data_IF_963445085003
#
_entry.id   IF_963445085003
#
_cell.length_a   1.000
_cell.length_b   1.000
_cell.length_c   1.000
_cell.angle_alpha   90.00
_cell.angle_beta   90.00
_cell.angle_gamma   90.00
#
_symmetry.space_group_name_H-M   'P 1'
#
loop_
_entity.id
_entity.type
_entity.pdbx_description
1 polymer ?
#
# COMPACT_ATOMS: atom_id res chain seq x y z
N UNK A 1 15.48 18.70 12.09
CA UNK A 1 14.40 17.59 12.49
C UNK A 1 14.33 17.28 11.06
N UNK A 2 14.62 15.69 10.66
CA UNK A 2 14.38 14.82 9.79
C UNK A 2 12.97 14.13 9.49
N UNK A 3 12.34 15.07 8.83
CA UNK A 3 11.00 14.90 7.89
C UNK A 3 11.47 13.93 7.11
N UNK A 4 9.98 12.67 7.23
CA UNK A 4 10.09 11.51 6.19
C UNK A 4 9.32 11.92 4.76
N UNK A 5 10.08 11.61 3.78
CA UNK A 5 9.29 12.15 2.49
C UNK A 5 8.91 10.94 1.98
N UNK A 6 7.73 10.64 0.85
CA UNK A 6 7.08 10.31 -0.02
C UNK A 6 8.19 9.67 -0.98
N UNK A 7 8.10 8.51 -1.39
CA UNK A 7 8.58 7.64 -2.61
C UNK A 7 7.67 7.08 -3.01
N UNK A 8 7.61 6.80 -4.64
CA UNK A 8 6.74 6.05 -4.68
C UNK A 8 7.83 4.93 -5.45
N UNK A 9 7.40 3.13 -5.29
CA UNK A 9 8.39 2.47 -5.49
C UNK A 9 7.34 1.49 -6.75
N UNK A 10 7.63 1.19 -7.71
CA UNK A 10 7.00 -0.07 -8.57
C UNK A 10 7.86 -1.05 -9.18
N UNK A 11 7.39 -2.16 -8.59
CA UNK A 11 8.19 -3.34 -8.91
C UNK A 11 7.94 -3.57 -10.41
N UNK A 12 9.26 -3.96 -11.17
CA UNK A 12 9.29 -4.36 -12.19
C UNK A 12 8.95 -5.84 -12.49
N UNK A 13 9.38 -6.64 -11.96
CA UNK A 13 9.10 -8.14 -11.35
C UNK A 13 9.00 -8.64 -10.31
N UNK A 14 9.00 -10.17 -10.64
CA UNK A 14 9.37 -10.68 -9.22
C UNK A 14 10.07 -10.63 -8.14
N UNK A 15 11.45 -10.20 -8.52
CA UNK A 15 12.86 -9.60 -7.67
C UNK A 15 12.12 -8.37 -7.37
N UNK A 16 11.82 -7.54 -8.05
CA UNK A 16 11.34 -5.95 -7.32
C UNK A 16 10.15 -5.99 -6.40
N UNK A 17 9.39 -6.80 -6.81
CA UNK A 17 8.24 -7.15 -5.52
C UNK A 17 8.91 -8.01 -4.24
N UNK A 18 9.52 -8.68 -4.86
CA UNK A 18 10.32 -9.26 -3.09
C UNK A 18 10.86 -8.25 -2.70
N UNK A 19 11.71 -7.43 -2.99
CA UNK A 19 12.50 -5.86 -2.52
C UNK A 19 11.56 -5.43 -1.60
N UNK A 20 10.79 -4.91 -2.94
CA UNK A 20 9.73 -4.00 -1.90
C UNK A 20 9.10 -4.96 -0.26
N UNK A 21 8.84 -6.22 -0.70
CA UNK A 21 8.03 -6.75 0.32
C UNK A 21 9.28 -6.53 1.64
N UNK A 22 10.88 -6.76 1.08
CA UNK A 22 12.05 -6.31 2.10
C UNK A 22 12.02 -5.33 2.46
N UNK A 23 11.80 -4.20 1.99
CA UNK A 23 12.08 -2.40 2.48
C UNK A 23 11.12 -2.60 3.59
N UNK A 24 9.32 -3.47 2.98
CA UNK A 24 8.68 -2.33 4.22
C UNK A 24 8.76 -3.22 5.40
N UNK A 25 9.39 -4.63 5.66
CA UNK A 25 9.57 -5.78 6.48
C UNK A 25 10.51 -5.00 7.50
N UNK A 26 12.13 -4.72 6.68
CA UNK A 26 12.66 -4.22 7.65
C UNK A 26 12.36 -2.57 8.00
N UNK A 27 11.75 -2.05 7.35
CA UNK A 27 11.10 -0.66 7.97
C UNK A 27 10.36 -0.66 9.37
N UNK A 28 10.05 -1.90 9.45
CA UNK A 28 8.79 -1.79 10.79
C UNK A 28 10.28 -2.37 12.21
N UNK A 29 11.13 -2.69 12.15
CA UNK A 29 12.25 -2.88 12.63
C UNK A 29 13.18 -2.25 12.94
N UNK A 30 13.86 -2.26 14.14
CA UNK A 30 14.93 -1.54 14.84
C UNK A 30 14.87 -0.26 15.11
N UNK A 31 16.16 0.44 13.81
CA UNK A 31 16.30 2.05 14.35
C UNK A 31 15.23 2.44 12.49
N UNK A 32 15.22 1.73 11.44
CA UNK A 32 14.09 2.58 11.05
C UNK A 32 12.93 2.55 11.19
N UNK A 33 11.95 2.12 12.29
CA UNK A 33 10.56 2.09 12.82
C UNK A 33 10.80 3.31 14.47
N UNK A 34 9.91 4.48 14.24
CA UNK A 34 10.04 5.77 14.81
C UNK A 34 8.82 6.22 14.89
N UNK A 35 8.48 5.84 15.82
CA UNK A 35 6.68 6.28 15.61
C UNK A 35 5.49 5.42 14.29
N UNK A 36 6.28 5.59 13.15
CA UNK A 36 5.69 4.94 11.73
C UNK A 36 6.88 4.43 10.95
N UNK A 37 6.90 3.44 10.14
CA UNK A 37 8.09 2.70 9.12
C UNK A 37 8.41 3.71 8.48
N UNK A 38 10.12 3.39 8.40
CA UNK A 38 10.87 4.51 7.46
C UNK A 38 11.88 3.89 6.73
N UNK A 39 12.27 4.11 5.14
CA UNK A 39 13.47 3.52 4.93
C UNK A 39 14.66 4.92 4.59
N UNK A 40 15.58 4.51 4.38
CA UNK A 40 16.53 5.21 3.38
C UNK A 40 17.24 4.81 2.73
N UNK A 41 18.22 5.91 2.45
CA UNK A 41 18.79 5.22 1.30
C UNK A 41 19.76 3.88 1.25
N UNK A 42 20.15 3.67 2.39
CA UNK A 42 20.89 2.74 2.39
C UNK A 42 20.67 1.37 2.46
N UNK A 43 19.63 1.38 2.88
CA UNK A 43 18.11 0.12 2.67
C UNK A 43 17.93 0.63 1.11
N UNK A 44 17.22 1.50 0.50
CA UNK A 44 17.10 1.47 -0.80
C UNK A 44 18.08 0.90 -1.81
N UNK A 45 19.60 1.35 -1.60
CA UNK A 45 21.05 0.95 -2.11
C UNK A 45 20.80 -0.57 -1.82
N UNK A 46 20.80 -1.60 -0.83
CA UNK A 46 20.42 -2.85 -0.60
C UNK A 46 19.56 -3.82 -1.17
N UNK A 47 18.33 -2.99 -1.82
CA UNK A 47 16.91 -3.59 -2.34
C UNK A 47 16.62 -3.01 -3.46
N UNK A 48 16.94 -2.54 -4.32
CA UNK A 48 16.97 -1.57 -5.41
C UNK A 48 16.44 -2.15 -6.89
N UNK A 49 16.97 -3.64 -6.77
CA UNK A 49 17.03 -4.23 -8.34
C UNK A 49 15.57 -4.61 -8.22
N UNK A 50 15.32 -4.56 -9.75
CA UNK A 50 14.10 -4.51 -10.24
C UNK A 50 13.04 -3.66 -9.73
N UNK A 51 13.16 -2.72 -9.39
CA UNK A 51 12.05 -1.49 -9.08
C UNK A 51 12.37 -0.34 -9.29
N UNK A 52 11.43 0.94 -10.16
CA UNK A 52 11.19 1.99 -10.40
C UNK A 52 10.84 2.60 -9.36
N UNK A 53 11.64 4.06 -9.14
CA UNK A 53 11.64 5.00 -8.30
C UNK A 53 11.16 6.32 -9.09
N UNK A 54 10.23 6.94 -8.50
CA UNK A 54 9.63 8.31 -8.78
C UNK A 54 9.41 9.14 -7.76
N UNK A 55 9.78 10.06 -7.93
CA UNK A 55 9.81 11.15 -6.93
C UNK A 55 8.66 12.08 -5.60
N UNK A 56 7.87 11.47 -6.24
CA UNK A 56 6.19 11.35 -5.74
C UNK A 56 5.65 12.93 -6.12
N UNK A 57 4.77 13.02 -4.87
CA UNK A 57 4.09 14.42 -5.19
C UNK A 57 4.49 15.73 -3.95
N UNK A 58 4.23 16.57 -4.11
CA UNK A 58 4.20 18.08 -2.62
C UNK A 58 4.19 17.34 -1.74
N UNK A 59 4.35 16.55 -1.04
CA UNK A 59 5.62 15.42 -0.07
C UNK A 59 6.04 14.77 -0.34
N UNK A 60 6.60 14.61 -1.73
CA UNK A 60 7.95 13.83 -1.93
C UNK A 60 9.34 14.36 -1.56
N UNK A 61 10.06 13.39 -2.12
CA UNK A 61 11.59 13.64 -2.24
C UNK A 61 12.19 15.29 -2.57
N UNK A 62 11.81 15.72 -3.98
CA UNK A 62 12.26 16.83 -4.31
C UNK A 62 11.34 18.47 -3.76
N UNK A 63 10.38 17.85 -3.60
CA UNK A 63 9.11 18.40 -2.47
C UNK A 63 10.07 19.17 -1.14
N UNK A 64 10.38 17.85 -0.75
CA UNK A 64 11.08 18.02 0.62
C UNK A 64 12.38 19.38 0.58
N UNK A 65 13.26 19.36 -0.78
CA UNK A 65 14.19 20.58 -1.04
C UNK A 65 13.05 21.68 -1.40
N UNK A 66 12.45 21.93 -2.02
CA UNK A 66 11.38 23.12 -2.10
C UNK A 66 10.78 23.23 -0.77
N UNK A 67 10.71 22.64 0.32
CA UNK A 67 9.74 23.22 1.28
C UNK A 67 10.73 23.90 2.10
N UNK A 68 11.93 23.39 2.24
CA UNK A 68 12.93 23.36 3.15
C UNK A 68 14.20 24.56 2.93
N UNK A 69 14.12 24.64 1.32
CA UNK A 69 15.21 26.11 0.98
C UNK A 69 14.64 27.17 0.25
N UNK A 70 13.16 27.11 0.30
CA UNK A 70 11.73 28.21 -0.31
C UNK A 70 12.67 28.87 0.01
N UNK A 71 12.69 29.67 1.65
CA UNK A 71 13.74 30.74 1.80
C UNK A 71 14.77 31.19 1.51
N UNK A 72 15.47 30.60 1.32
CA UNK A 72 17.47 30.71 0.70
C UNK A 72 17.22 30.89 -0.78
N UNK A 73 16.11 30.74 -1.83
CA UNK A 73 16.22 30.99 -3.08
C UNK A 73 16.24 30.26 -4.17
N UNK A 74 15.84 30.16 -5.32
CA UNK A 74 16.01 29.29 -6.40
C UNK A 74 17.39 28.23 -5.89
N UNK A 75 19.04 29.06 -5.95
CA UNK A 75 19.22 28.02 -6.28
C UNK A 75 19.60 27.56 -4.99
N UNK A 76 19.89 27.46 -4.14
CA UNK A 76 19.51 26.76 -3.27
C UNK A 76 18.33 25.49 -2.60
N UNK A 77 17.26 25.47 -3.51
CA UNK A 77 16.48 24.24 -4.41
C UNK A 77 17.26 23.78 -4.62
N UNK A 78 17.55 24.16 -5.86
CA UNK A 78 18.25 23.36 -7.23
C UNK A 78 19.43 22.51 -6.47
N UNK A 79 20.46 23.40 -5.98
CA UNK A 79 21.15 22.81 -5.30
C UNK A 79 21.09 21.13 -4.45
N UNK A 80 20.22 21.23 -3.84
CA UNK A 80 19.33 20.27 -2.76
C UNK A 80 18.88 19.18 -3.78
N UNK A 81 18.10 20.10 -4.95
CA UNK A 81 17.79 18.79 -5.78
C UNK A 81 18.61 18.28 -6.31
N UNK A 82 19.83 18.66 -6.62
CA UNK A 82 20.91 17.56 -7.53
C UNK A 82 21.19 17.05 -6.85
N UNK A 83 21.93 17.20 -5.53
CA UNK A 83 22.36 16.23 -4.57
C UNK A 83 21.48 15.20 -4.19
N UNK A 84 20.11 15.00 -4.37
CA UNK A 84 19.12 14.31 -4.26
C UNK A 84 19.15 13.31 -4.95
N UNK A 85 19.11 14.29 -6.41
CA UNK A 85 19.12 13.10 -7.75
C UNK A 85 20.21 12.51 -7.91
N UNK A 86 21.63 12.92 -7.36
CA UNK A 86 22.95 11.80 -7.64
C UNK A 86 22.57 10.86 -6.74
N UNK A 87 22.36 11.13 -5.71
CA UNK A 87 22.08 10.03 -5.06
C UNK A 87 20.89 8.69 -5.24
N UNK A 88 19.67 8.84 -5.93
CA UNK A 88 18.52 8.62 -6.72
C UNK A 88 19.30 8.01 -7.74
N UNK A 89 19.80 8.80 -8.55
CA UNK A 89 20.52 8.03 -9.69
C UNK A 89 21.39 7.00 -10.04
N UNK A 90 22.40 7.55 -8.53
CA UNK A 90 23.55 6.44 -8.12
C UNK A 90 22.97 5.34 -7.55
N UNK A 91 21.35 4.84 -6.80
CA UNK A 91 21.10 3.78 -6.84
C UNK A 91 20.22 3.50 -7.73
N UNK A 92 19.19 4.06 -8.45
CA UNK A 92 18.42 3.10 -9.54
C UNK A 92 18.41 3.18 -10.81
N UNK A 93 19.45 4.04 -11.85
CA UNK A 93 20.19 4.42 -12.87
C UNK A 93 19.32 4.88 -13.26
N UNK A 94 18.86 4.52 -14.61
CA UNK A 94 17.96 4.74 -15.66
C UNK A 94 15.97 4.27 -15.10
N UNK A 95 16.07 3.74 -13.90
CA UNK A 95 15.12 3.31 -12.81
C UNK A 95 14.64 4.88 -12.03
N UNK A 96 15.23 5.49 -12.11
CA UNK A 96 14.87 6.77 -11.10
C UNK A 96 14.03 7.80 -12.31
N UNK A 97 13.03 8.33 -11.82
CA UNK A 97 12.22 9.52 -12.31
C UNK A 97 12.13 10.72 -11.80
N UNK A 98 11.69 11.79 -12.41
CA UNK A 98 11.17 12.75 -12.33
C UNK A 98 9.47 12.83 -12.05
N UNK A 99 8.73 13.34 -11.16
CA UNK A 99 7.14 13.21 -11.18
C UNK A 99 6.37 14.96 -11.27
N UNK A 100 5.44 14.78 -12.24
CA UNK A 100 5.22 16.08 -12.25
C UNK A 100 3.55 15.74 -12.01
N UNK A 101 2.55 16.76 -11.66
CA UNK A 101 1.36 16.87 -11.45
C UNK A 101 0.57 17.91 -11.86
N UNK A 102 -0.57 17.69 -12.25
CA UNK A 102 -1.28 19.08 -12.87
C UNK A 102 -2.76 19.22 -12.19
N UNK A 103 -2.54 20.41 -11.19
CA UNK A 103 -3.51 20.50 -9.86
C UNK A 103 -3.36 21.82 -9.61
N UNK A 104 -4.66 22.82 -9.58
CA UNK A 104 -4.97 24.37 -9.56
C UNK A 104 -3.87 24.58 -8.41
N UNK A 105 -2.69 24.46 -7.87
CA UNK A 105 -2.11 25.08 -6.60
C UNK A 105 -1.03 25.74 -7.25
N UNK A 106 -0.66 26.67 -6.90
CA UNK A 106 0.70 27.42 -7.64
C UNK A 106 1.90 26.77 -7.13
N UNK A 107 1.92 26.56 -5.49
CA UNK A 107 3.24 25.79 -5.45
C UNK A 107 3.68 24.03 -6.21
N UNK A 108 2.71 23.19 -6.41
CA UNK A 108 2.69 22.86 -7.64
C UNK A 108 3.13 22.74 -8.93
N UNK A 109 2.83 23.99 -9.83
CA UNK A 109 3.57 24.30 -10.81
C UNK A 109 4.80 25.09 -10.16
N UNK A 110 5.43 25.26 -9.55
CA UNK A 110 6.36 25.96 -9.60
C UNK A 110 7.14 24.79 -9.19
N UNK A 111 7.30 23.92 -8.15
CA UNK A 111 7.87 22.66 -8.21
C UNK A 111 8.12 21.93 -9.58
N UNK A 112 7.26 21.42 -10.32
CA UNK A 112 7.50 21.04 -11.34
C UNK A 112 8.14 21.54 -12.43
N UNK A 113 8.38 22.82 -12.41
CA UNK A 113 9.75 23.44 -13.28
C UNK A 113 10.78 23.36 -12.73
N UNK A 114 11.25 23.30 -10.95
CA UNK A 114 12.15 22.81 -10.68
C UNK A 114 12.68 21.08 -11.22
N UNK A 115 11.66 20.55 -11.21
CA UNK A 115 11.78 18.70 -10.84
C UNK A 115 12.28 18.64 -12.91
N UNK A 116 12.03 19.61 -13.45
CA UNK A 116 11.72 19.61 -15.06
C UNK A 116 13.11 19.55 -15.34
N UNK A 117 13.73 21.38 -14.58
CA UNK A 117 14.69 21.49 -14.84
C UNK A 117 16.02 20.55 -14.35
N UNK A 118 15.90 20.00 -13.24
CA UNK A 118 16.22 18.97 -12.56
C UNK A 118 17.49 17.92 -13.40
N UNK A 119 15.69 17.32 -14.21
CA UNK A 119 15.60 15.76 -14.35
C UNK A 119 16.56 16.33 -15.60
N UNK A 120 16.45 17.40 -16.37
CA UNK A 120 16.96 17.82 -17.66
C UNK A 120 18.65 17.92 -17.42
N UNK A 121 19.26 18.09 -16.43
CA UNK A 121 20.29 18.02 -15.95
C UNK A 121 21.11 17.05 -16.07
N UNK A 122 20.32 16.12 -15.55
CA UNK A 122 20.77 14.48 -15.05
C UNK A 122 20.20 13.72 -16.15
N UNK A 123 19.51 13.78 -17.42
CA UNK A 123 19.32 13.12 -18.27
C UNK A 123 18.17 12.20 -17.91
N UNK A 124 17.15 12.43 -16.72
CA UNK A 124 16.84 12.14 -15.86
C UNK A 124 15.17 12.23 -16.63
N UNK A 125 14.13 11.22 -16.65
CA UNK A 125 12.97 10.98 -17.36
C UNK A 125 11.90 11.98 -16.43
N UNK A 126 10.93 11.88 -17.21
CA UNK A 126 9.73 12.87 -16.21
C UNK A 126 8.94 12.35 -16.90
N UNK A 127 7.61 11.90 -15.70
CA UNK A 127 6.18 11.25 -15.91
C UNK A 127 5.34 12.04 -14.98
N UNK A 128 4.21 12.07 -15.63
CA UNK A 128 2.98 13.08 -15.43
C UNK A 128 1.87 12.00 -14.47
N UNK A 129 1.67 12.16 -13.17
CA UNK A 129 0.46 11.16 -12.51
C UNK A 129 -0.42 11.99 -12.04
N UNK A 130 -1.55 11.21 -10.97
CA UNK A 130 -2.32 12.17 -10.64
C UNK A 130 -2.34 12.08 -9.04
N UNK A 131 -1.76 10.99 -8.41
CA UNK A 131 -1.69 11.14 -6.61
C UNK A 131 -2.96 10.60 -6.50
N UNK A 132 -3.77 9.59 -6.91
CA UNK A 132 -5.02 9.33 -6.82
C UNK A 132 -5.53 8.90 -5.37
N UNK A 133 -6.60 9.40 -4.88
CA UNK A 133 -6.54 9.52 -3.54
C UNK A 133 -8.49 9.42 -3.49
N UNK A 134 -9.47 9.33 -4.27
CA UNK A 134 -10.62 8.42 -4.52
C UNK A 134 -11.18 8.33 -5.92
N UNK A 135 -11.62 7.36 -6.03
CA UNK A 135 -12.28 6.58 -7.10
C UNK A 135 -13.12 6.85 -8.73
N UNK A 136 -13.39 8.48 -8.12
CA UNK A 136 -13.82 8.58 -9.30
C UNK A 136 -14.33 10.32 -8.80
N UNK A 137 -14.76 11.46 -9.69
CA UNK A 137 -14.50 12.77 -9.49
C UNK A 137 -15.64 13.40 -8.58
N UNK A 138 -16.62 12.76 -8.24
CA UNK A 138 -17.48 12.86 -6.87
C UNK A 138 -17.50 12.62 -6.00
N UNK A 139 -16.31 12.00 -5.53
CA UNK A 139 -15.96 11.02 -4.54
C UNK A 139 -14.39 12.07 -3.22
N UNK A 140 -14.66 13.01 -4.12
CA UNK A 140 -13.65 14.24 -3.45
C UNK A 140 -14.33 14.50 -1.98
N UNK A 141 -16.16 14.76 -1.76
CA UNK A 141 -16.42 15.40 -0.85
C UNK A 141 -16.51 13.48 0.20
N UNK A 142 -16.47 12.66 0.15
CA UNK A 142 -16.45 11.26 1.16
C UNK A 142 -14.59 11.35 1.38
N UNK A 143 -13.19 11.99 0.72
CA UNK A 143 -12.16 12.21 1.34
C UNK A 143 -12.29 13.28 2.00
N UNK A 144 -13.00 14.70 1.78
CA UNK A 144 -12.54 15.82 2.93
C UNK A 144 -13.38 15.53 4.13
N UNK A 145 -14.48 14.16 3.90
CA UNK A 145 -14.99 13.88 5.49
C UNK A 145 -14.43 13.34 5.74
N UNK A 146 -13.80 11.90 5.39
CA UNK A 146 -12.37 11.09 5.45
C UNK A 146 -11.24 11.98 6.63
N UNK A 147 -10.65 12.93 5.95
CA UNK A 147 -9.56 14.14 6.15
C UNK A 147 -10.14 14.45 7.50
N UNK A 148 -11.30 14.72 7.87
CA UNK A 148 -11.62 15.69 9.35
C UNK A 148 -11.69 14.35 10.10
N UNK A 149 -12.10 12.93 9.93
CA UNK A 149 -12.71 11.89 10.86
C UNK A 149 -10.67 11.94 11.54
N UNK A 150 -9.97 11.42 10.64
CA UNK A 150 -8.78 11.77 11.17
C UNK A 150 -7.97 12.85 11.75
N UNK A 151 -8.57 13.83 11.90
CA UNK A 151 -8.32 14.92 12.38
C UNK A 151 -8.63 15.24 13.57
N UNK A 152 -9.68 14.28 13.79
CA UNK A 152 -10.37 14.46 14.89
C UNK A 152 -9.97 13.41 16.06
N UNK A 153 -9.06 12.08 15.69
CA UNK A 153 -8.29 11.19 16.28
C UNK A 153 -7.39 12.36 16.28
N UNK A 154 -6.77 12.73 16.18
CA UNK A 154 -5.34 13.75 16.65
C UNK A 154 -5.43 15.14 17.09
N UNK A 155 -6.63 15.15 18.09
CA UNK A 155 -6.90 16.55 18.62
C UNK A 155 -6.67 17.59 18.60
N UNK A 156 -7.15 17.59 16.93
CA UNK A 156 -6.96 19.27 16.26
C UNK A 156 -8.61 19.75 15.88
N UNK A 157 -8.84 19.98 17.14
CA UNK A 157 -10.54 20.42 17.10
C UNK A 157 -10.31 22.10 16.08
N UNK A 158 -9.61 22.63 16.07
CA UNK A 158 -9.80 23.58 15.40
C UNK A 158 -9.96 23.74 13.44
N UNK A 159 -9.81 22.41 13.22
CA UNK A 159 -9.82 21.79 11.45
C UNK A 159 -11.06 21.26 11.55
N UNK A 160 -11.99 21.08 12.58
CA UNK A 160 -13.35 20.64 12.54
C UNK A 160 -14.36 21.72 12.56
N UNK A 161 -14.04 23.19 12.94
CA UNK A 161 -14.81 24.34 12.56
C UNK A 161 -14.35 24.72 11.06
N UNK A 162 -13.30 24.32 10.45
CA UNK A 162 -13.50 24.71 9.33
C UNK A 162 -14.49 23.85 8.32
N UNK A 163 -15.06 24.71 7.37
CA UNK A 163 -16.71 24.73 7.02
C UNK A 163 -15.96 23.71 5.89
N UNK A 164 -16.43 22.71 5.21
CA UNK A 164 -16.49 21.78 3.94
C UNK A 164 -16.43 22.92 2.55
N UNK A 165 -15.54 22.67 1.59
CA UNK A 165 -15.72 22.70 0.59
C UNK A 165 -17.23 22.76 -0.23
N UNK A 166 -17.70 23.77 -0.58
CA UNK A 166 -18.98 23.35 -1.45
C UNK A 166 -18.88 22.56 -2.81
N UNK A 167 -17.45 22.99 -3.44
CA UNK A 167 -17.30 22.45 -5.13
C UNK A 167 -15.92 21.59 -4.99
N UNK A 168 -15.90 21.28 -6.19
CA UNK A 168 -14.39 20.58 -6.16
C UNK A 168 -13.27 21.54 -6.46
N UNK A 169 -13.54 22.56 -7.21
CA UNK A 169 -13.18 24.29 -7.52
C UNK A 169 -12.39 24.79 -6.60
N UNK A 170 -13.13 24.81 -5.30
CA UNK A 170 -12.66 25.12 -4.21
C UNK A 170 -11.27 24.22 -3.50
N UNK A 171 -10.89 23.16 -4.15
CA UNK A 171 -9.96 22.30 -2.84
C UNK A 171 -9.00 22.15 -4.37
N UNK A 172 -8.77 22.96 -5.33
CA UNK A 172 -7.58 23.11 -5.85
C UNK A 172 -6.90 22.06 -6.51
N UNK A 173 -7.48 20.77 -6.14
CA UNK A 173 -7.38 19.27 -6.81
C UNK A 173 -7.91 18.69 -7.23
N UNK A 174 -7.76 17.57 -8.21
CA UNK A 174 -8.31 16.33 -8.40
C UNK A 174 -7.72 15.28 -9.14
N UNK A 175 -8.03 14.47 -7.68
CA UNK A 175 -7.00 13.37 -7.27
C UNK A 175 -7.70 12.07 -7.40
N UNK A 176 -8.42 11.79 -8.38
CA UNK A 176 -8.95 10.38 -9.24
C UNK A 176 -8.14 10.17 -10.39
N UNK A 177 -8.40 8.77 -10.34
CA UNK A 177 -7.47 8.38 -11.53
C UNK A 177 -8.26 9.11 -12.97
N UNK A 178 -6.98 9.30 -13.79
CA UNK A 178 -7.41 9.86 -14.91
C UNK A 178 -6.64 9.53 -16.02
N UNK A 179 -7.68 9.46 -17.43
CA UNK A 179 -6.60 8.37 -18.51
C UNK A 179 -5.71 10.13 -18.85
N UNK A 180 -4.80 9.73 -20.22
CA UNK A 180 -4.20 10.65 -20.64
C UNK A 180 -4.69 11.75 -21.33
N UNK A 181 -6.30 11.98 -21.86
CA UNK A 181 -6.68 13.00 -22.72
C UNK A 181 -7.13 13.85 -21.25
N UNK A 182 -7.62 13.35 -20.03
CA UNK A 182 -7.83 14.24 -18.70
C UNK A 182 -6.86 14.23 -18.36
N UNK A 183 -5.74 13.90 -18.05
CA UNK A 183 -4.59 14.84 -17.73
C UNK A 183 -4.25 15.60 -18.68
N UNK A 184 -3.76 15.54 -20.01
CA UNK A 184 -3.80 16.93 -20.91
C UNK A 184 -4.15 17.97 -20.38
N UNK A 185 -5.67 17.45 -20.28
CA UNK A 185 -6.91 18.61 -20.17
C UNK A 185 -6.45 19.86 -18.83
N UNK A 186 -6.33 18.53 -17.82
CA UNK A 186 -5.83 19.63 -16.71
C UNK A 186 -4.73 19.97 -16.60
N UNK A 187 -3.44 19.74 -17.17
CA UNK A 187 -2.41 20.22 -17.76
C UNK A 187 -3.00 21.71 -18.92
N UNK A 188 -3.33 21.73 -19.59
CA UNK A 188 -3.73 22.84 -20.36
C UNK A 188 -4.68 23.68 -19.43
N UNK A 189 -5.34 23.58 -18.87
CA UNK A 189 -6.61 24.62 -18.03
C UNK A 189 -5.54 25.22 -17.24
N UNK A 190 -4.88 24.04 -16.09
CA UNK A 190 -4.11 24.61 -14.74
C UNK A 190 -2.92 25.00 -15.06
N UNK A 191 -2.08 25.44 -16.10
CA UNK A 191 -0.88 25.91 -16.23
C UNK A 191 -1.39 27.47 -16.62
N UNK A 192 -2.78 27.15 -17.51
CA UNK A 192 -3.39 28.56 -18.03
C UNK A 192 -3.65 29.33 -16.80
N UNK A 193 -4.57 28.89 -15.39
CA UNK A 193 -4.80 29.37 -14.53
C UNK A 193 -3.76 29.75 -13.81
N UNK A 194 -2.82 29.37 -13.53
CA UNK A 194 -1.15 29.87 -12.57
C UNK A 194 -0.12 30.07 -13.55
N UNK A 195 -0.83 30.60 -14.81
CA UNK A 195 -0.07 31.58 -15.70
C UNK A 195 1.69 31.06 -15.88
N UNK A 196 1.82 29.81 -15.50
CA UNK A 196 3.05 28.97 -15.99
C UNK A 196 3.09 28.29 -17.75
N UNK A 197 3.75 28.45 -18.38
CA UNK A 197 3.75 28.15 -19.57
C UNK A 197 5.14 26.87 -19.67
N UNK A 198 4.34 25.45 -20.40
CA UNK A 198 5.16 24.38 -20.55
C UNK A 198 5.68 24.22 -22.17
N UNK A 199 6.39 23.56 -22.47
CA UNK A 199 6.40 23.01 -23.42
C UNK A 199 5.54 21.51 -24.06
N UNK A 200 4.30 21.72 -24.30
CA UNK A 200 3.96 20.99 -24.83
C UNK A 200 4.27 19.24 -25.42
N UNK A 201 4.91 19.52 -26.31
CA UNK A 201 5.61 18.18 -27.01
C UNK A 201 6.64 17.43 -25.55
N UNK A 202 7.16 18.18 -24.79
CA UNK A 202 7.80 17.77 -23.39
C UNK A 202 6.42 16.76 -22.81
N UNK A 203 5.49 17.55 -22.59
CA UNK A 203 4.46 16.91 -21.49
C UNK A 203 3.94 15.79 -21.84
N UNK A 204 3.59 15.93 -23.32
CA UNK A 204 3.19 14.97 -23.93
C UNK A 204 4.02 13.96 -23.80
N UNK A 205 5.40 13.59 -24.04
CA UNK A 205 6.34 12.96 -23.75
C UNK A 205 5.76 12.21 -22.13
N UNK A 206 5.77 13.08 -21.46
CA UNK A 206 5.51 12.61 -19.86
C UNK A 206 4.66 12.09 -19.61
N UNK A 207 3.42 11.66 -20.77
CA UNK A 207 2.11 11.20 -20.54
C UNK A 207 2.33 9.46 -21.35
N UNK A 208 3.25 9.77 -22.27
CA UNK A 208 3.31 8.30 -23.39
C UNK A 208 4.48 7.50 -22.06
N UNK A 209 5.58 8.36 -21.12
CA UNK A 209 6.58 7.49 -20.53
C UNK A 209 5.63 6.61 -19.67
N UNK A 210 4.77 7.44 -18.75
CA UNK A 210 3.47 6.35 -18.31
C UNK A 210 3.29 4.95 -19.06
N UNK A 211 3.11 5.27 -20.48
CA UNK A 211 2.95 4.11 -20.91
C UNK A 211 3.94 3.44 -21.37
N UNK A 212 5.24 4.04 -21.36
CA UNK A 212 6.53 3.05 -21.54
C UNK A 212 6.41 2.22 -20.09
N UNK A 213 6.90 2.72 -19.08
CA UNK A 213 6.70 2.19 -17.70
C UNK A 213 5.40 1.19 -17.72
N UNK A 214 4.68 1.04 -18.34
CA UNK A 214 3.54 -0.12 -17.75
C UNK A 214 3.46 -0.74 -18.72
N UNK A 215 4.04 -0.78 -19.96
CA UNK A 215 3.65 -2.17 -21.17
C UNK A 215 5.35 -2.59 -21.39
N UNK A 216 6.34 -1.85 -21.86
CA UNK A 216 7.67 -1.86 -21.73
C UNK A 216 8.58 -2.24 -20.59
N UNK A 217 8.73 -1.60 -19.28
CA UNK A 217 9.29 -1.47 -18.09
C UNK A 217 9.01 -2.87 -17.45
N UNK A 218 7.68 -2.87 -16.89
CA UNK A 218 7.27 -3.89 -16.01
C UNK A 218 6.68 -4.95 -16.63
N UNK A 219 7.37 -5.87 -16.54
CA UNK A 219 7.02 -7.51 -16.91
C UNK A 219 5.45 -8.22 -16.33
N UNK A 220 4.84 -8.80 -17.01
CA UNK A 220 3.66 -9.45 -16.45
C UNK A 220 4.45 -10.73 -15.44
N UNK A 221 4.25 -10.48 -14.18
CA UNK A 221 4.22 -10.74 -13.43
C UNK A 221 2.77 -11.40 -12.22
N UNK A 222 2.99 -12.49 -11.43
CA UNK A 222 1.78 -12.88 -10.42
C UNK A 222 2.68 -13.28 -9.45
N UNK A 223 1.91 -12.53 -8.00
CA UNK A 223 2.47 -13.10 -6.45
C UNK A 223 2.35 -14.22 -6.48
N UNK A 224 3.38 -14.47 -6.03
CA UNK A 224 3.32 -16.65 -5.55
C UNK A 224 1.57 -16.81 -4.85
N UNK A 225 0.66 -17.40 -5.00
CA UNK A 225 -0.30 -17.36 -4.39
C UNK A 225 -0.14 -19.16 -3.52
N UNK A 226 0.61 -19.56 -3.60
CA UNK A 226 0.57 -20.79 -2.77
C UNK A 226 -0.19 -21.01 -1.76
N UNK A 227 -0.53 -21.31 -0.82
CA UNK A 227 -1.25 -21.52 0.02
C UNK A 227 -0.14 -22.25 1.36
N UNK A 228 0.54 -21.48 2.00
CA UNK A 228 1.68 -22.63 2.72
C UNK A 228 1.03 -22.46 4.01
N UNK A 229 1.03 -23.84 4.85
CA UNK A 229 0.21 -24.05 5.75
C UNK A 229 1.29 -24.43 6.97
N UNK A 230 1.74 -24.25 8.07
CA UNK A 230 2.44 -24.75 9.30
C UNK A 230 2.43 -26.64 8.73
N UNK A 231 3.77 -26.77 9.00
CA UNK A 231 3.76 -28.00 9.59
C UNK A 231 3.07 -28.54 10.69
N UNK A 232 1.81 -29.36 10.59
CA UNK A 232 1.45 -30.31 12.22
C UNK A 232 1.80 -31.50 12.33
N UNK A 233 2.49 -31.72 13.48
CA UNK A 233 2.50 -32.92 13.58
C UNK A 233 1.50 -33.60 14.04
N UNK A 234 1.24 -34.56 13.91
CA UNK A 234 0.14 -35.14 13.86
C UNK A 234 0.64 -36.91 14.88
N UNK A 235 -0.10 -37.27 15.77
CA UNK A 235 0.25 -38.37 16.49
C UNK A 235 0.27 -39.64 15.79
N UNK A 236 1.73 -40.30 15.90
CA UNK A 236 1.78 -41.83 15.14
C UNK A 236 0.08 -42.76 14.87
N UNK A 237 -0.04 -42.83 13.66
CA UNK A 237 -1.03 -43.76 12.90
C UNK A 237 -2.29 -43.17 12.44
N UNK A 238 -2.13 -41.39 12.73
CA UNK A 238 -3.09 -40.44 11.78
C UNK A 238 -2.07 -40.01 10.61
N UNK A 239 -3.25 -40.05 9.49
CA UNK A 239 -3.38 -38.52 8.76
C UNK A 239 -4.00 -37.23 9.41
N UNK A 240 -3.74 -35.87 9.03
CA UNK A 240 -4.00 -35.09 9.86
C UNK A 240 -5.68 -34.60 9.56
N UNK A 241 -6.08 -35.39 8.31
CA UNK A 241 -7.49 -35.68 8.13
C UNK A 241 -8.51 -36.49 9.28
N UNK A 242 -7.50 -37.70 9.62
CA UNK A 242 -7.99 -38.45 10.33
C UNK A 242 -8.27 -37.76 12.03
N UNK A 243 -6.97 -37.17 12.28
CA UNK A 243 -6.62 -36.63 13.92
C UNK A 243 -7.69 -35.34 13.56
N UNK A 244 -8.19 -34.74 12.69
CA UNK A 244 -9.01 -33.38 12.96
C UNK A 244 -10.60 -34.39 12.78
N UNK A 245 -10.59 -35.25 12.31
CA UNK A 245 -12.10 -35.81 12.65
C UNK A 245 -12.28 -36.20 13.84
N UNK A 246 -11.33 -37.20 14.45
CA UNK A 246 -11.44 -37.59 15.78
C UNK A 246 -11.58 -36.70 17.14
N UNK A 247 -10.65 -34.71 16.54
CA UNK A 247 -11.03 -34.35 17.66
C UNK A 247 -12.20 -33.96 17.44
N UNK A 248 -12.81 -33.58 16.21
CA UNK A 248 -13.83 -32.55 16.20
C UNK A 248 -15.41 -33.42 16.63
N UNK A 249 -15.07 -35.18 16.72
CA UNK A 249 -16.29 -35.59 17.00
C UNK A 249 -16.14 -36.29 18.62
N UNK A 250 -15.18 -36.15 19.29
CA UNK A 250 -14.79 -35.70 20.80
C UNK A 250 -15.84 -34.52 21.00
N UNK A 251 -15.28 -33.40 20.33
CA UNK A 251 -15.81 -32.06 20.46
C UNK A 251 -17.60 -32.21 20.78
N UNK A 252 -18.03 -32.63 19.45
CA UNK A 252 -19.58 -33.01 19.43
C UNK A 252 -20.15 -33.79 20.93
N UNK A 253 -19.32 -35.00 20.84
CA UNK A 253 -19.83 -35.68 22.10
C UNK A 253 -19.53 -35.33 23.15
N UNK A 254 -18.78 -34.11 23.94
CA UNK A 254 -18.62 -33.62 24.57
C UNK A 254 -19.13 -32.47 25.13
N UNK A 255 -20.39 -31.72 23.61
CA UNK A 255 -21.35 -31.02 23.17
C UNK A 255 -22.24 -30.79 24.83
N UNK A 256 -22.57 -29.70 24.83
CA UNK A 256 -24.00 -29.54 26.16
C UNK A 256 -25.12 -30.14 25.38
N UNK A 257 -25.97 -30.94 26.08
CA UNK A 257 -27.49 -30.90 25.47
C UNK A 257 -27.71 -32.46 24.29
N UNK A 258 -26.04 -33.37 24.43
CA UNK A 258 -26.31 -34.76 23.85
C UNK A 258 -26.24 -34.13 22.13
N UNK A 259 -25.82 -33.24 20.96
CA UNK A 259 -26.29 -32.78 20.40
C UNK A 259 -25.51 -34.17 19.24
N UNK A 260 -24.43 -34.48 19.84
CA UNK A 260 -24.01 -35.57 19.55
C UNK A 260 -24.74 -36.68 18.97
N UNK A 261 -26.13 -37.49 19.33
CA UNK A 261 -27.49 -37.83 18.53
C UNK A 261 -28.36 -37.64 17.86
N UNK A 262 -28.07 -36.18 17.41
CA UNK A 262 -29.07 -35.44 16.20
C UNK A 262 -28.35 -35.81 15.02
N UNK A 263 -28.52 -36.72 14.36
CA UNK A 263 -28.27 -36.64 13.22
C UNK A 263 -27.67 -35.52 11.86
N UNK A 264 -28.58 -34.36 12.26
CA UNK A 264 -28.06 -32.79 11.73
C UNK A 264 -26.99 -32.54 11.98
N UNK A 265 -26.39 -32.49 13.23
CA UNK A 265 -25.42 -32.41 13.48
C UNK A 265 -23.99 -33.24 13.15
N UNK A 266 -24.21 -34.22 12.88
CA UNK A 266 -23.31 -35.69 12.31
C UNK A 266 -22.90 -35.14 11.41
N UNK A 267 -24.43 -35.21 10.19
CA UNK A 267 -24.43 -34.73 8.98
C UNK A 267 -23.34 -33.64 8.52
N UNK A 268 -23.70 -32.48 9.16
CA UNK A 268 -22.84 -31.15 8.96
C UNK A 268 -21.50 -31.13 9.41
N UNK A 269 -21.72 -32.22 10.40
CA UNK A 269 -19.30 -32.07 10.95
C UNK A 269 -18.86 -33.08 9.85
N UNK A 270 -19.82 -34.04 9.39
CA UNK A 270 -18.96 -34.99 8.41
C UNK A 270 -19.32 -34.35 6.99
N UNK A 271 -19.74 -33.11 6.22
CA UNK A 271 -19.54 -31.92 5.23
C UNK A 271 -18.69 -31.40 5.69
N UNK A 272 -18.15 -30.82 6.39
CA UNK A 272 -17.44 -29.39 6.69
C UNK A 272 -16.46 -30.23 6.65
N UNK A 273 -16.05 -31.25 7.16
CA UNK A 273 -14.61 -32.19 7.47
C UNK A 273 -14.74 -32.61 6.19
N UNK A 274 -15.31 -32.86 5.19
CA UNK A 274 -14.73 -33.19 3.88
C UNK A 274 -14.58 -31.76 3.16
N UNK A 275 -15.48 -31.18 3.19
CA UNK A 275 -15.04 -29.50 2.58
C UNK A 275 -13.33 -29.17 2.57
N UNK A 276 -13.07 -29.31 4.15
CA UNK A 276 -11.95 -28.87 5.21
C UNK A 276 -10.57 -29.85 4.59
N UNK A 277 -10.44 -31.22 4.50
CA UNK A 277 -9.89 -32.44 4.16
C UNK A 277 -9.83 -31.77 1.98
N UNK A 278 -10.84 -31.59 1.51
CA UNK A 278 -11.05 -31.45 -0.08
C UNK A 278 -9.93 -30.37 -0.43
N UNK A 279 -10.12 -29.15 0.25
CA UNK A 279 -9.28 -27.97 0.38
C UNK A 279 -7.77 -28.40 0.65
N UNK A 280 -7.08 -29.59 1.85
CA UNK A 280 -6.05 -29.60 2.27
C UNK A 280 -6.19 -28.71 3.47
N UNK A 281 -7.01 -27.90 4.59
CA UNK A 281 -7.23 -27.44 5.29
C UNK A 281 -7.06 -27.41 6.85
N UNK A 282 -6.77 -29.22 6.70
CA UNK A 282 -6.85 -30.07 8.75
C UNK A 282 -5.66 -29.70 9.02
N UNK A 283 -4.77 -29.80 8.26
CA UNK A 283 -3.45 -28.61 9.20
C UNK A 283 -3.56 -27.30 9.59
N UNK A 284 -4.02 -26.24 8.94
CA UNK A 284 -4.58 -25.06 9.67
C UNK A 284 -5.59 -25.00 10.43
N UNK A 285 -6.70 -26.33 10.93
CA UNK A 285 -7.53 -26.16 11.86
C UNK A 285 -7.02 -26.33 13.07
N UNK A 286 -5.93 -27.81 13.29
CA UNK A 286 -5.21 -28.10 13.97
C UNK A 286 -3.97 -27.40 14.76
N UNK A 287 -3.59 -26.65 14.08
CA UNK A 287 -2.61 -25.39 14.08
C UNK A 287 -3.40 -24.69 14.98
N UNK A 288 -4.72 -23.95 14.41
CA UNK A 288 -5.34 -23.08 15.20
C UNK A 288 -5.94 -23.61 16.42
N UNK A 289 -6.68 -24.75 16.59
CA UNK A 289 -6.88 -25.45 17.82
C UNK A 289 -5.50 -25.54 19.07
N UNK A 290 -4.11 -25.73 18.68
CA UNK A 290 -3.00 -26.07 19.53
C UNK A 290 -2.56 -24.42 19.83
N UNK A 291 -2.96 -23.58 18.89
CA UNK A 291 -2.61 -22.00 19.38
C UNK A 291 -3.63 -21.42 20.26
N UNK A 292 -4.72 -21.78 20.36
CA UNK A 292 -6.09 -21.76 21.04
C UNK A 292 -5.72 -22.31 22.41
N UNK A 293 -5.56 -23.53 22.30
CA UNK A 293 -5.26 -24.47 23.38
C UNK A 293 -4.36 -23.74 24.18
N UNK A 294 -3.18 -23.29 23.66
CA UNK A 294 -1.90 -22.88 24.70
C UNK A 294 -2.79 -21.29 24.86
N UNK A 295 -3.06 -20.74 24.23
CA UNK A 295 -4.01 -19.68 24.69
C UNK A 295 -4.92 -19.15 25.79
N UNK A 296 -5.52 -20.16 25.74
CA UNK A 296 -6.80 -20.58 26.99
C UNK A 296 -5.95 -21.11 27.97
N UNK A 297 -4.97 -21.24 28.21
CA UNK A 297 -3.88 -21.80 29.62
C UNK A 297 -3.20 -20.46 30.02
N UNK A 298 -3.23 -19.48 29.31
CA UNK A 298 -2.90 -17.86 29.72
C UNK A 298 -3.39 -16.44 29.75
N UNK A 299 -4.59 -16.90 29.25
CA UNK A 299 -5.65 -15.70 28.89
C UNK A 299 -7.24 -16.29 29.12
N UNK A 300 -8.25 -15.23 29.08
CA UNK A 300 -9.29 -15.65 28.16
C UNK A 300 -9.56 -15.31 26.66
N UNK A 301 -9.60 -16.26 26.02
CA UNK A 301 -9.98 -16.17 24.34
C UNK A 301 -11.32 -15.92 24.18
N UNK A 302 -11.83 -14.89 23.19
CA UNK A 302 -12.92 -14.52 22.75
C UNK A 302 -13.48 -15.27 22.04
N UNK A 303 -14.88 -15.35 21.84
CA UNK A 303 -15.71 -15.89 21.14
C UNK A 303 -14.80 -16.00 19.65
N UNK A 304 -15.49 -16.79 18.69
CA UNK A 304 -14.81 -16.51 16.99
C UNK A 304 -15.13 -15.21 16.43
N UNK A 305 -14.03 -15.04 15.35
CA UNK A 305 -14.69 -13.78 15.03
C UNK A 305 -14.45 -14.27 13.29
N UNK A 306 -15.41 -13.75 12.41
CA UNK A 306 -15.95 -13.77 11.18
C UNK A 306 -16.52 -14.76 10.91
N UNK A 307 -16.81 -15.43 9.87
CA UNK A 307 -16.69 -16.75 9.49
C UNK A 307 -16.90 -17.52 10.10
N UNK A 308 -15.59 -17.91 10.56
CA UNK A 308 -15.51 -19.57 11.82
C UNK A 308 -16.40 -19.36 12.77
N UNK A 309 -16.71 -18.44 12.76
CA UNK A 309 -18.49 -18.60 14.08
C UNK A 309 -19.48 -19.20 13.92
N UNK A 310 -19.50 -19.45 12.64
CA UNK A 310 -20.71 -20.05 11.86
C UNK A 310 -20.02 -21.85 11.63
N UNK A 311 -18.83 -22.17 11.82
CA UNK A 311 -18.38 -23.98 11.43
C UNK A 311 -18.45 -24.46 12.97
N UNK A 312 -19.04 -25.24 12.47
CA UNK A 312 -19.38 -26.49 13.50
C UNK A 312 -18.34 -27.13 13.52
N UNK A 313 -17.31 -27.30 13.02
CA UNK A 313 -15.69 -28.33 13.10
C UNK A 313 -15.33 -27.19 13.68
N UNK A 314 -15.16 -25.60 13.90
CA UNK A 314 -14.24 -25.05 14.94
C UNK A 314 -14.84 -24.44 16.18
N UNK A 315 -16.46 -24.95 16.35
CA UNK A 315 -17.08 -25.59 17.34
C UNK A 315 -16.75 -26.24 18.28
N UNK A 316 -16.82 -27.25 17.75
CA UNK A 316 -16.53 -28.80 18.03
C UNK A 316 -14.45 -28.74 18.41
N UNK A 317 -13.91 -28.38 18.24
CA UNK A 317 -12.30 -27.96 18.16
C UNK A 317 -12.24 -26.94 19.84
N UNK A 318 -13.09 -26.08 20.49
CA UNK A 318 -13.16 -25.42 21.34
C UNK A 318 -12.98 -24.39 20.91
#
# INVERSE_FOLDING_TARGET
>A
INRTRHLVLLAMNQTGLNNIFKLISESYTGEYFYRKPRIDYSLLKKHNEGIIALSACLGGVYAGCFWTKREEGREAILECMREVTQEMVSIFGDRWYGEIQWNNIPEQHELNQYVIEVCKEFDVKVVSTVDSHYPNPDAWRDRELYKRLGWLGKGKPEWLEMTLPTSAEEIGYELYPKNGDQVWESYKEYSKLNKVTYDDDFVMGTLEETHDIAFNRIEKFYPDDTVRLPDFVVPAGYTEDEYLKRLTFKGLSDAPNKVHKDQRYVARLEHELKVIADRGFSKYFLTMKAITDKTNEIQLSGPGRGSAAGSLVAYCLG
#
